data_IF_567929148202
#
_entry.id   IF_567929148202
#
_cell.length_a   1.000
_cell.length_b   1.000
_cell.length_c   1.000
_cell.angle_alpha   90.00
_cell.angle_beta   90.00
_cell.angle_gamma   90.00
#
_symmetry.space_group_name_H-M   'P 1'
#
loop_
_entity.id
_entity.type
_entity.pdbx_description
1 polymer ?
#
# COMPACT_ATOMS: atom_id res chain seq x y z
N UNK A 1 15.55 67.50 -56.01
CA UNK A 1 14.33 66.77 -55.57
C UNK A 1 14.96 66.84 -54.22
N UNK A 2 14.05 67.00 -53.33
CA UNK A 2 14.35 66.46 -52.09
C UNK A 2 13.31 65.52 -51.97
N UNK A 3 13.89 64.68 -51.10
CA UNK A 3 12.33 63.67 -50.75
C UNK A 3 11.42 64.01 -50.04
N UNK A 4 10.21 63.97 -49.85
CA UNK A 4 9.24 64.26 -48.99
C UNK A 4 9.61 63.07 -48.19
N UNK A 5 10.02 63.20 -46.89
CA UNK A 5 9.50 62.60 -46.03
C UNK A 5 7.83 62.14 -45.33
N UNK A 6 7.87 60.94 -46.01
CA UNK A 6 6.38 60.20 -45.17
C UNK A 6 6.15 60.14 -44.12
N UNK A 7 5.66 61.27 -43.02
CA UNK A 7 5.44 61.38 -41.77
C UNK A 7 4.04 60.04 -41.46
N UNK A 8 4.58 58.79 -41.43
CA UNK A 8 3.56 57.93 -40.98
C UNK A 8 3.15 58.10 -40.02
N UNK A 9 1.71 58.35 -39.95
CA UNK A 9 0.86 59.05 -38.72
C UNK A 9 0.98 56.82 -38.47
N UNK A 10 1.13 56.93 -36.61
CA UNK A 10 0.98 55.42 -36.13
C UNK A 10 -0.55 55.35 -35.89
N UNK A 11 -1.43 54.24 -36.48
CA UNK A 11 -2.59 54.17 -36.54
C UNK A 11 -3.40 54.40 -35.12
N UNK A 12 -4.51 54.83 -34.80
CA UNK A 12 -4.96 55.00 -33.51
C UNK A 12 -5.21 53.64 -32.88
N UNK A 13 -4.78 53.55 -31.98
CA UNK A 13 -5.05 52.43 -30.47
C UNK A 13 -6.41 52.51 -30.46
N UNK A 14 -7.18 51.24 -30.67
CA UNK A 14 -8.19 51.12 -30.38
C UNK A 14 -8.73 51.47 -28.43
N UNK A 15 -8.58 51.97 -28.44
CA UNK A 15 -8.91 51.99 -25.96
C UNK A 15 -9.85 51.26 -26.53
N UNK A 16 -11.04 50.90 -26.88
CA UNK A 16 -11.95 50.36 -26.14
C UNK A 16 -11.60 48.78 -26.81
N UNK A 17 -10.81 48.16 -27.40
CA UNK A 17 -10.48 46.84 -27.64
C UNK A 17 -9.76 46.57 -26.25
N UNK A 18 -8.84 47.68 -26.32
CA UNK A 18 -7.78 47.78 -24.90
C UNK A 18 -8.71 47.54 -23.51
N UNK A 19 -9.76 47.88 -23.21
CA UNK A 19 -10.64 48.07 -22.56
C UNK A 19 -11.20 46.63 -21.89
N UNK A 20 -11.79 46.33 -23.40
CA UNK A 20 -12.04 45.17 -23.47
C UNK A 20 -11.15 43.78 -22.48
N UNK A 21 -9.92 43.70 -23.10
CA UNK A 21 -9.04 43.05 -22.82
C UNK A 21 -8.89 43.03 -21.87
N UNK A 22 -8.54 43.99 -20.81
CA UNK A 22 -8.27 44.20 -19.50
C UNK A 22 -9.68 43.83 -18.67
N UNK A 23 -10.16 43.55 -18.86
CA UNK A 23 -11.43 43.02 -18.27
C UNK A 23 -11.39 41.60 -18.21
N UNK A 24 -11.59 41.25 -19.68
CA UNK A 24 -11.06 39.69 -19.80
C UNK A 24 -9.88 39.07 -18.89
N UNK A 25 -8.80 39.92 -19.08
CA UNK A 25 -7.64 39.21 -18.39
C UNK A 25 -7.56 39.11 -16.95
N UNK A 26 -8.30 40.58 -15.91
CA UNK A 26 -8.87 40.13 -14.87
C UNK A 26 -9.81 39.53 -14.66
N UNK A 27 -10.83 38.97 -14.78
CA UNK A 27 -11.75 38.11 -15.01
C UNK A 27 -10.83 36.23 -14.80
N UNK A 28 -10.05 36.35 -15.97
CA UNK A 28 -8.73 35.10 -16.05
C UNK A 28 -8.10 35.02 -14.70
N UNK A 29 -7.75 36.33 -14.31
CA UNK A 29 -6.79 36.52 -12.90
C UNK A 29 -7.86 35.53 -11.90
N UNK A 30 -8.95 36.40 -11.74
CA UNK A 30 -9.46 36.17 -10.81
C UNK A 30 -10.23 34.61 -10.83
N UNK A 31 -10.24 34.23 -12.35
CA UNK A 31 -10.48 32.30 -12.01
C UNK A 31 -9.49 31.97 -11.71
N UNK A 32 -8.15 32.35 -11.94
CA UNK A 32 -7.16 31.56 -11.84
C UNK A 32 -6.61 31.54 -10.24
N UNK A 33 -7.13 32.30 -9.52
CA UNK A 33 -6.81 32.23 -7.88
C UNK A 33 -7.87 31.71 -7.49
N UNK A 34 -9.27 31.45 -7.54
CA UNK A 34 -9.90 30.31 -7.24
C UNK A 34 -9.60 29.24 -7.61
N UNK A 35 -9.12 28.49 -8.78
CA UNK A 35 -8.39 27.30 -9.49
C UNK A 35 -7.34 26.99 -8.29
N UNK A 36 -6.45 28.05 -7.96
CA UNK A 36 -4.91 28.18 -7.12
C UNK A 36 -5.75 27.71 -5.81
N UNK A 37 -6.46 28.29 -5.28
CA UNK A 37 -7.56 27.75 -3.50
C UNK A 37 -7.68 26.90 -3.73
N UNK A 38 -8.67 26.01 -4.70
CA UNK A 38 -9.31 24.85 -5.10
C UNK A 38 -8.01 23.83 -4.75
N UNK A 39 -6.93 23.84 -5.58
CA UNK A 39 -5.76 22.82 -6.07
C UNK A 39 -5.45 22.90 -4.13
N UNK A 40 -5.04 23.73 -4.08
CA UNK A 40 -4.20 23.96 -2.56
C UNK A 40 -5.15 23.77 -1.27
N UNK A 41 -6.31 23.58 -1.17
CA UNK A 41 -7.61 22.73 -0.22
C UNK A 41 -7.45 21.31 -0.69
N UNK A 42 -7.29 20.89 -2.00
CA UNK A 42 -7.33 19.55 -2.78
C UNK A 42 -5.80 18.99 -1.85
N UNK A 43 -4.67 19.52 -2.09
CA UNK A 43 -3.49 18.99 -1.71
C UNK A 43 -3.60 18.66 -0.21
N UNK A 44 -3.96 19.85 0.93
CA UNK A 44 -3.96 19.27 2.26
C UNK A 44 -5.36 18.21 2.40
N UNK A 45 -6.39 18.04 2.08
CA UNK A 45 -7.37 17.06 1.85
C UNK A 45 -6.68 16.16 1.86
N UNK A 46 -5.81 15.94 0.70
CA UNK A 46 -5.30 14.56 0.09
C UNK A 46 -4.20 14.07 1.01
N UNK A 47 -3.13 15.21 1.31
CA UNK A 47 -2.31 14.61 2.60
C UNK A 47 -3.04 13.98 3.79
N UNK A 48 -4.07 14.98 4.17
CA UNK A 48 -4.47 14.18 5.44
C UNK A 48 -4.68 12.82 5.47
N UNK A 49 -5.55 12.48 4.49
CA UNK A 49 -6.33 11.02 3.62
C UNK A 49 -4.96 10.51 4.01
N UNK A 50 -4.06 10.29 2.93
CA UNK A 50 -2.63 9.85 2.84
C UNK A 50 -1.76 9.48 4.73
N UNK A 51 -2.06 10.48 5.43
CA UNK A 51 -1.46 10.59 6.99
C UNK A 51 -2.56 9.20 7.40
N UNK A 52 -3.93 9.65 7.47
CA UNK A 52 -4.42 8.60 8.23
C UNK A 52 -4.45 7.21 7.63
N UNK A 53 -4.39 6.77 6.47
CA UNK A 53 -3.90 6.10 5.82
C UNK A 53 -2.81 5.22 6.16
N UNK A 54 -1.67 5.77 5.97
CA UNK A 54 -0.52 5.80 6.54
C UNK A 54 -0.35 4.82 7.93
N UNK A 55 -0.72 5.86 8.87
CA UNK A 55 -1.17 5.51 10.09
C UNK A 55 -2.00 4.17 10.29
N UNK A 56 -3.08 3.92 10.35
CA UNK A 56 -3.85 3.26 10.27
C UNK A 56 -2.75 1.51 9.64
N UNK A 57 -2.47 1.79 8.64
CA UNK A 57 -1.55 0.55 7.85
C UNK A 57 -0.44 0.60 9.10
N UNK A 58 0.41 0.96 9.43
CA UNK A 58 0.87 1.36 10.08
C UNK A 58 1.02 0.53 11.95
N UNK A 59 0.01 1.12 12.21
CA UNK A 59 -1.10 0.07 13.37
C UNK A 59 -1.09 -1.10 13.00
N UNK A 60 -2.11 -1.74 12.12
CA UNK A 60 -2.14 -2.75 11.72
C UNK A 60 -1.00 -3.70 11.63
N UNK A 61 0.12 -3.49 10.59
CA UNK A 61 1.29 -4.11 10.77
C UNK A 61 1.96 -4.18 11.61
N UNK A 62 2.08 -3.42 12.67
CA UNK A 62 2.67 -3.81 14.09
C UNK A 62 1.79 -4.38 14.90
N UNK A 63 0.64 -4.47 14.88
CA UNK A 63 -0.51 -5.31 15.46
C UNK A 63 -0.11 -7.18 15.19
N UNK A 64 0.43 -7.22 14.15
CA UNK A 64 0.73 -8.37 13.27
C UNK A 64 1.46 -9.12 13.30
N UNK A 65 3.11 -8.47 13.57
CA UNK A 65 3.96 -8.62 13.60
C UNK A 65 4.14 -8.97 15.83
N UNK A 66 3.62 -7.87 16.26
CA UNK A 66 3.53 -8.24 17.82
C UNK A 66 2.94 -9.72 18.01
N UNK A 67 2.08 -9.77 16.93
CA UNK A 67 1.08 -11.54 17.06
C UNK A 67 1.84 -12.28 17.02
N UNK A 68 2.66 -11.99 15.46
CA UNK A 68 4.01 -13.33 15.39
C UNK A 68 4.79 -13.32 16.08
N UNK A 69 5.50 -12.50 17.06
CA UNK A 69 6.47 -12.64 17.61
C UNK A 69 5.93 -13.50 18.89
N UNK A 70 4.95 -12.90 19.42
CA UNK A 70 3.90 -13.52 20.69
C UNK A 70 3.63 -15.13 20.51
N UNK A 71 3.16 -15.62 19.10
CA UNK A 71 3.27 -16.77 19.00
C UNK A 71 4.01 -17.40 18.61
N UNK A 72 5.56 -17.07 18.01
CA UNK A 72 6.98 -17.48 17.89
C UNK A 72 7.28 -17.63 19.24
N UNK A 73 6.86 -17.23 20.60
CA UNK A 73 7.70 -17.17 21.94
C UNK A 73 6.71 -18.14 22.31
N UNK A 74 5.97 -19.51 22.24
CA UNK A 74 5.20 -20.44 22.47
C UNK A 74 6.15 -21.21 22.43
N UNK A 75 7.04 -21.62 23.20
CA UNK A 75 8.03 -22.47 24.12
C UNK A 75 9.31 -23.09 23.17
N UNK A 76 10.43 -23.67 23.64
CA UNK A 76 11.27 -24.16 23.61
C UNK A 76 11.16 -25.52 22.40
N UNK A 77 11.58 -25.33 20.92
CA UNK A 77 11.87 -26.29 20.19
C UNK A 77 12.77 -27.13 20.46
N UNK A 78 12.98 -27.56 21.80
CA UNK A 78 13.33 -29.11 22.55
C UNK A 78 12.84 -29.97 22.35
N UNK A 79 12.51 -30.41 21.03
CA UNK A 79 12.59 -32.07 20.99
C UNK A 79 13.65 -32.66 21.80
N UNK A 80 12.75 -33.45 22.72
CA UNK A 80 14.00 -34.48 23.83
C UNK A 80 14.54 -35.34 22.58
N UNK A 81 16.00 -34.64 21.88
CA UNK A 81 16.71 -36.28 21.45
C UNK A 81 16.38 -37.50 22.86
N UNK A 82 15.75 -38.02 23.15
CA UNK A 82 16.22 -39.13 23.77
C UNK A 82 17.24 -39.81 23.16
N UNK A 83 18.43 -40.05 23.38
CA UNK A 83 19.27 -40.97 23.10
C UNK A 83 18.98 -42.01 22.84
N UNK A 84 18.78 -42.85 21.60
CA UNK A 84 18.42 -44.59 21.81
C UNK A 84 19.41 -45.28 21.72
N UNK A 85 19.91 -44.87 23.23
CA UNK A 85 21.34 -45.86 24.07
C UNK A 85 20.07 -46.96 24.40
N UNK A 86 20.35 -48.05 23.91
CA UNK A 86 19.57 -49.32 24.94
C UNK A 86 18.97 -50.13 23.80
N UNK A 87 19.06 -50.74 22.79
CA UNK A 87 18.91 -52.23 23.23
C UNK A 87 19.94 -53.00 22.14
N UNK A 88 20.65 -53.91 22.24
CA UNK A 88 21.43 -54.66 22.25
C UNK A 88 20.54 -55.75 21.68
N UNK A 89 20.51 -55.84 20.15
CA UNK A 89 19.23 -57.20 19.87
C UNK A 89 20.71 -58.46 19.29
N UNK A 90 20.91 -59.06 19.78
CA UNK A 90 21.34 -60.27 19.77
C UNK A 90 20.41 -61.24 18.69
N UNK A 91 20.52 -61.50 17.78
CA UNK A 91 19.64 -61.96 16.71
C UNK A 91 19.13 -63.57 17.71
N UNK A 92 17.91 -64.06 17.84
CA UNK A 92 17.67 -65.45 17.81
C UNK A 92 16.08 -65.42 17.37
N UNK A 93 15.95 -66.25 16.67
CA UNK A 93 14.63 -66.52 15.96
C UNK A 93 13.50 -67.30 16.59
N UNK A 94 12.26 -66.59 17.29
CA UNK A 94 11.13 -67.82 16.88
C UNK A 94 9.58 -67.09 16.79
N UNK A 95 8.75 -67.40 15.85
CA UNK A 95 7.16 -67.47 16.02
C UNK A 95 6.45 -67.27 16.89
N UNK A 96 5.21 -66.38 17.08
CA UNK A 96 4.12 -66.56 16.91
C UNK A 96 3.01 -65.53 16.64
N UNK A 97 1.72 -65.65 15.54
CA UNK A 97 0.59 -64.60 16.18
C UNK A 97 0.00 -63.49 14.50
N UNK A 98 -0.94 -63.72 14.29
CA UNK A 98 -1.81 -63.40 13.10
C UNK A 98 -1.70 -61.55 13.57
N UNK A 99 -1.19 -60.57 12.86
CA UNK A 99 -1.73 -58.91 12.82
C UNK A 99 -3.17 -58.68 12.22
N UNK A 100 -4.09 -58.18 12.75
CA UNK A 100 -5.02 -57.65 11.90
C UNK A 100 -4.64 -56.43 11.50
N UNK A 101 -4.52 -56.25 10.45
CA UNK A 101 -4.27 -54.62 9.96
C UNK A 101 -5.88 -53.89 10.05
N UNK A 102 -6.04 -52.99 10.70
CA UNK A 102 -7.57 -52.01 10.40
C UNK A 102 -6.56 -50.50 11.19
N UNK A 103 -5.77 -49.52 9.95
CA UNK A 103 -5.20 -48.42 10.35
C UNK A 103 -6.23 -47.58 9.40
N UNK A 104 -7.55 -47.36 10.11
CA UNK A 104 -8.84 -45.96 9.70
C UNK A 104 -7.57 -44.68 10.19
N UNK A 105 -7.03 -43.91 9.30
CA UNK A 105 -7.08 -42.68 9.48
C UNK A 105 -7.58 -41.29 8.72
N UNK A 106 -8.55 -40.82 9.52
CA UNK A 106 -9.42 -39.93 9.29
C UNK A 106 -8.64 -38.39 9.18
N UNK A 107 -7.62 -37.98 8.32
CA UNK A 107 -6.91 -36.88 8.12
C UNK A 107 -7.68 -35.81 8.16
N UNK A 108 -8.57 -35.10 8.64
CA UNK A 108 -9.88 -33.92 8.37
C UNK A 108 -8.55 -32.54 8.29
N UNK A 109 -9.19 -31.38 7.52
CA UNK A 109 -8.68 -30.35 7.54
C UNK A 109 -7.38 -29.80 7.15
N UNK A 110 -7.28 -30.00 5.92
CA UNK A 110 -6.24 -28.89 5.23
C UNK A 110 -6.87 -27.26 4.93
N UNK A 111 -6.66 -26.74 6.06
CA UNK A 111 -7.48 -25.23 5.53
C UNK A 111 -5.68 -24.58 6.01
N UNK A 112 -5.42 -24.44 4.98
CA UNK A 112 -4.66 -23.66 4.21
C UNK A 112 -4.85 -22.29 4.80
N UNK A 113 -4.61 -21.39 5.09
CA UNK A 113 -5.15 -19.89 5.95
C UNK A 113 -5.35 -19.65 4.71
N UNK A 114 -6.44 -19.14 4.24
CA UNK A 114 -7.02 -18.07 3.60
C UNK A 114 -6.65 -16.52 3.99
N UNK A 115 -5.78 -16.13 3.75
CA UNK A 115 -5.39 -14.49 4.52
C UNK A 115 -6.30 -14.07 3.47
N UNK A 116 -8.16 -13.40 3.16
CA UNK A 116 -9.08 -13.11 2.72
C UNK A 116 -8.32 -11.40 3.62
N UNK A 117 -7.71 -10.56 2.64
CA UNK A 117 -7.06 -9.49 2.66
C UNK A 117 -9.08 -8.36 2.69
N UNK A 118 -9.32 -7.88 3.41
CA UNK A 118 -10.12 -6.92 3.38
C UNK A 118 -8.79 -5.80 3.50
N UNK A 119 -8.86 -4.86 2.48
CA UNK A 119 -8.20 -3.66 1.89
C UNK A 119 -7.97 -2.37 3.75
#
# INVERSE_FOLDING_TARGET
MSPTEKKTTPEPVDKQAIRKLINELEGKLEALYTLSDEVNRGILESKDTLENLREKRFKLIRARLDRIFQQWNIGSLTSNHQSSTQNQSQSQSQNQGPGSSQAQTQAGNNQQGQFDSPW
#
